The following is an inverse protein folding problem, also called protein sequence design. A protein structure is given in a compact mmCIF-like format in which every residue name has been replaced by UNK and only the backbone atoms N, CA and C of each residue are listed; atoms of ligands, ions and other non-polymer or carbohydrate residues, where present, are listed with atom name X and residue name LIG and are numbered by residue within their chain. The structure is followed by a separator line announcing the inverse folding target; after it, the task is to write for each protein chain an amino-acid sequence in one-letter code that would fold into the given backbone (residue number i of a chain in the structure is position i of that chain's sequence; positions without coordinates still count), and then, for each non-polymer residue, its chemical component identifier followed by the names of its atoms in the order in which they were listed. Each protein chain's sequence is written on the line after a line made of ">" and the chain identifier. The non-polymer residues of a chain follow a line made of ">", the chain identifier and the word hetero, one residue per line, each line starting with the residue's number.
data_IF_716028930667
#
_entry.id   IF_716028930667
#
_cell.length_a   1.000
_cell.length_b   1.000
_cell.length_c   1.000
_cell.angle_alpha   90.00
_cell.angle_beta   90.00
_cell.angle_gamma   90.00
#
_symmetry.space_group_name_H-M   'P 1'
#
loop_
_entity.id
_entity.type
_entity.pdbx_description
1 polymer ?
#
# COMPACT_ATOMS: atom_id res chain seq x y z
N UNK A 1 13.59 8.26 8.66
CA UNK A 1 12.84 7.46 8.28
C UNK A 1 14.40 5.79 7.45
N UNK A 2 15.53 6.93 7.45
CA UNK A 2 16.69 5.51 6.84
C UNK A 2 16.46 4.51 5.49
N UNK A 3 15.30 5.85 4.58
CA UNK A 3 15.18 4.79 3.62
C UNK A 3 15.63 5.64 2.28
N UNK A 4 16.64 5.37 1.88
CA UNK A 4 17.79 5.89 0.88
C UNK A 4 17.16 5.76 -1.10
N UNK A 5 16.18 4.71 -0.68
CA UNK A 5 15.63 4.11 -2.23
C UNK A 5 14.33 5.11 -3.21
N UNK A 6 13.69 5.28 -1.65
CA UNK A 6 12.01 5.96 -2.10
C UNK A 6 12.58 7.00 -2.77
N UNK A 7 12.02 7.27 -3.57
CA UNK A 7 12.02 9.28 -4.28
C UNK A 7 10.72 9.56 -4.26
N UNK A 8 10.84 11.33 -4.39
CA UNK A 8 9.23 11.65 -4.82
C UNK A 8 10.43 13.16 -5.47
N UNK A 9 10.35 13.08 -6.72
CA UNK A 9 11.14 14.23 -7.45
C UNK A 9 9.80 15.22 -8.05
N UNK A 10 8.07 15.12 -8.10
CA UNK A 10 7.52 15.55 -9.03
C UNK A 10 6.44 16.09 -7.75
N UNK A 11 5.54 16.73 -8.77
CA UNK A 11 3.81 17.31 -7.88
C UNK A 11 2.88 16.61 -8.80
N UNK A 12 1.89 16.56 -7.63
CA UNK A 12 0.69 16.09 -8.47
C UNK A 12 0.14 17.11 -9.36
N UNK A 13 -0.67 16.49 -10.57
CA UNK A 13 -0.35 15.11 -10.76
C UNK A 13 0.68 14.21 -11.29
N UNK A 14 1.69 15.45 -11.82
CA UNK A 14 3.21 14.67 -12.66
C UNK A 14 3.75 13.54 -12.41
N UNK A 15 4.16 13.14 -10.89
CA UNK A 15 4.33 12.42 -10.42
C UNK A 15 3.54 10.78 -10.42
N UNK A 16 2.14 11.05 -11.56
CA UNK A 16 1.99 9.90 -11.59
C UNK A 16 2.33 8.86 -13.18
N UNK A 17 3.35 9.42 -13.78
CA UNK A 17 3.18 9.43 -15.34
C UNK A 17 3.65 7.96 -15.21
N UNK A 18 4.70 7.50 -14.72
CA UNK A 18 5.10 5.95 -14.39
C UNK A 18 5.94 5.40 -15.44
N UNK A 19 6.76 6.01 -16.06
CA UNK A 19 7.62 5.97 -17.95
C UNK A 19 8.90 4.68 -17.22
N UNK A 20 8.50 3.78 -18.43
CA UNK A 20 9.38 2.89 -17.79
C UNK A 20 10.86 3.20 -17.77
N UNK A 21 11.31 2.81 -17.03
CA UNK A 21 12.89 2.83 -17.04
C UNK A 21 12.95 4.42 -16.29
N UNK A 22 12.05 5.27 -15.96
CA UNK A 22 12.37 6.33 -14.99
C UNK A 22 12.73 6.72 -13.62
N UNK A 23 13.77 6.44 -12.81
CA UNK A 23 13.80 6.30 -11.64
C UNK A 23 12.76 7.43 -10.54
N UNK A 24 12.55 8.80 -11.07
CA UNK A 24 12.06 9.25 -10.76
C UNK A 24 10.29 9.33 -9.85
N UNK A 25 9.87 9.58 -8.85
CA UNK A 25 8.75 9.40 -7.99
C UNK A 25 8.85 7.49 -7.32
N UNK A 26 9.94 7.01 -7.13
CA UNK A 26 10.02 5.10 -7.45
C UNK A 26 10.25 5.40 -6.00
N UNK A 27 9.72 3.79 -5.89
CA UNK A 27 10.34 2.99 -4.55
C UNK A 27 10.89 1.88 -4.74
N UNK A 28 10.74 0.49 -3.88
CA UNK A 28 11.23 -0.62 -3.81
C UNK A 28 9.80 -1.18 -2.51
N UNK A 29 9.31 -1.98 -3.42
CA UNK A 29 8.06 -2.83 -2.21
C UNK A 29 9.03 -3.20 -1.43
N UNK A 30 10.15 -3.65 -1.04
CA UNK A 30 10.67 -3.85 0.45
C UNK A 30 11.33 -2.58 1.12
N UNK A 31 11.43 -1.26 0.37
CA UNK A 31 11.84 -0.37 0.98
C UNK A 31 10.62 0.36 1.88
N UNK A 32 9.43 0.47 1.12
CA UNK A 32 8.49 0.83 1.66
C UNK A 32 7.68 0.26 2.65
N UNK A 33 7.81 -1.04 2.32
CA UNK A 33 7.83 -1.96 3.47
C UNK A 33 7.87 -1.64 5.37
N UNK A 34 9.73 -1.73 5.13
CA UNK A 34 9.85 -1.24 6.17
C UNK A 34 9.90 0.29 6.39
N UNK A 35 9.75 1.22 5.79
CA UNK A 35 9.53 2.73 6.02
C UNK A 35 7.96 2.95 6.08
N UNK A 36 7.33 2.14 5.81
CA UNK A 36 5.46 1.57 6.77
C UNK A 36 5.39 1.30 8.05
N UNK A 37 6.39 0.25 8.31
CA UNK A 37 6.87 -0.35 9.57
C UNK A 37 6.80 0.37 10.75
N UNK A 38 7.88 1.28 10.45
CA UNK A 38 8.13 2.41 11.10
C UNK A 38 7.61 3.69 11.56
N UNK A 39 7.01 3.55 10.51
CA UNK A 39 6.06 5.05 10.66
C UNK A 39 4.82 4.37 11.81
N UNK A 40 4.57 3.15 11.53
CA UNK A 40 2.88 2.44 12.32
C UNK A 40 3.53 2.21 13.53
N UNK A 41 4.97 1.56 13.50
CA UNK A 41 5.43 0.78 15.18
C UNK A 41 6.38 1.59 16.00
N UNK A 42 7.43 1.92 14.88
CA UNK A 42 8.94 2.53 15.50
C UNK A 42 8.72 4.24 16.28
N UNK A 43 9.42 4.94 16.48
CA UNK A 43 9.40 6.23 17.40
C UNK A 43 10.13 7.38 16.79
N UNK A 44 9.85 6.75 15.42
CA UNK A 44 9.81 7.78 14.14
C UNK A 44 8.77 9.26 14.62
N UNK A 45 7.52 8.45 15.15
CA UNK A 45 6.36 10.10 15.10
C UNK A 45 6.02 9.59 16.48
N UNK A 46 5.78 10.51 17.35
CA UNK A 46 5.18 10.53 18.51
C UNK A 46 3.81 9.60 19.03
N UNK A 47 3.25 8.85 19.75
CA UNK A 47 2.61 8.36 19.93
C UNK A 47 0.72 8.44 19.23
N UNK A 48 0.47 10.32 19.34
CA UNK A 48 -0.47 10.47 19.39
C UNK A 48 -0.28 10.92 17.81
N UNK A 49 0.81 11.01 16.91
CA UNK A 49 0.54 11.19 15.45
C UNK A 49 0.62 9.43 14.96
N UNK A 50 1.20 8.78 15.55
CA UNK A 50 1.05 7.51 14.81
C UNK A 50 -0.45 6.80 14.73
N UNK A 51 -0.93 7.06 16.23
CA UNK A 51 -2.51 6.67 16.20
C UNK A 51 -3.08 7.65 15.33
N UNK A 52 -3.11 9.11 15.08
CA UNK A 52 -3.88 9.11 13.71
C UNK A 52 -3.40 9.06 12.39
N UNK A 53 -2.12 8.82 11.84
CA UNK A 53 -1.35 8.08 10.77
C UNK A 53 -2.52 6.12 10.49
N UNK A 54 -2.89 6.10 11.75
CA UNK A 54 -3.15 4.38 11.49
C UNK A 54 -4.77 4.80 11.43
N UNK A 55 -5.54 5.68 12.23
CA UNK A 55 -6.41 5.49 12.18
C UNK A 55 -7.25 6.61 10.62
N UNK A 56 -6.12 7.52 9.96
CA UNK A 56 -6.45 7.78 8.65
C UNK A 56 -6.61 6.53 7.53
N UNK A 57 -5.44 5.77 7.87
CA UNK A 57 -5.40 4.44 7.01
C UNK A 57 -6.61 3.44 7.07
N UNK A 58 -6.93 3.38 8.19
CA UNK A 58 -8.06 2.44 8.38
C UNK A 58 -9.25 2.95 7.71
N UNK A 59 -9.64 4.41 7.87
CA UNK A 59 -10.94 4.92 7.59
C UNK A 59 -10.30 5.45 5.94
N UNK A 60 -9.96 4.92 5.46
CA UNK A 60 -9.32 4.76 3.52
C UNK A 60 -10.73 4.50 2.76
N UNK A 61 -11.27 4.98 2.26
CA UNK A 61 -12.66 4.64 1.61
C UNK A 61 -12.77 3.70 -0.07
N UNK A 62 -11.37 4.69 -0.49
CA UNK A 62 -11.02 4.08 -1.63
C UNK A 62 -10.61 3.00 -2.17
N UNK A 63 -9.65 2.25 -1.18
CA UNK A 63 -9.34 0.59 -1.54
C UNK A 63 -10.16 0.27 -1.04
N UNK A 64 -11.51 -0.31 -1.12
CA UNK A 64 -12.19 -1.25 -0.45
C UNK A 64 -12.18 -2.80 -1.95
N UNK A 65 -12.17 -2.35 -2.95
CA UNK A 65 -11.94 -3.30 -4.32
C UNK A 65 -10.90 -4.17 -4.03
N UNK A 66 -9.90 -3.79 -3.17
CA UNK A 66 -8.38 -4.36 -3.32
C UNK A 66 -8.61 -5.25 -2.27
N UNK A 67 -7.54 -5.04 -1.48
CA UNK A 67 -6.89 -6.35 -0.27
C UNK A 67 -8.22 -6.40 0.48
N UNK A 68 -9.33 -5.26 0.61
CA UNK A 68 -10.33 -4.73 2.03
C UNK A 68 -11.15 -5.73 1.43
N UNK A 69 -11.49 -6.70 0.00
CA UNK A 69 -12.40 -7.48 -0.26
C UNK A 69 -12.04 -8.78 -0.27
N UNK A 70 -10.97 -9.24 0.41
CA UNK A 70 -10.22 -10.32 -0.10
C UNK A 70 -9.96 -10.84 2.23
N UNK A 71 -10.50 -10.00 2.63
CA UNK A 71 -10.12 -10.07 4.36
C UNK A 71 -10.85 -10.82 4.90
N UNK A 72 -10.62 -11.44 5.62
CA UNK A 72 -12.24 -12.51 6.75
C UNK A 72 -12.28 -11.20 7.19
N UNK A 73 -13.58 -11.44 7.74
CA UNK A 73 -14.06 -10.97 8.79
C UNK A 73 -13.21 -10.58 10.02
N UNK A 74 -13.43 -9.31 10.92
CA UNK A 74 -12.76 -9.05 12.23
C UNK A 74 -11.47 -8.96 11.81
N UNK A 75 -10.41 -9.25 10.62
CA UNK A 75 -8.94 -9.02 10.42
C UNK A 75 -8.78 -7.29 10.50
N UNK A 76 -7.92 -6.75 11.07
CA UNK A 76 -7.52 -4.94 10.82
C UNK A 76 -7.11 -5.14 9.47
N UNK A 77 -7.37 -3.75 9.07
CA UNK A 77 -6.63 -3.55 7.81
C UNK A 77 -6.18 -1.56 7.83
N UNK A 78 -4.96 -1.28 7.98
CA UNK A 78 -5.09 0.31 7.74
C UNK A 78 -4.16 0.18 6.38
N UNK A 79 -4.73 0.99 5.39
CA UNK A 79 -3.96 0.59 4.04
C UNK A 79 -3.91 2.20 3.47
N UNK A 80 -3.41 2.04 2.28
CA UNK A 80 -3.50 3.43 0.62
C UNK A 80 -3.20 3.10 -0.22
N UNK A 81 -3.87 2.40 -0.95
CA UNK A 81 -4.20 2.84 -2.22
C UNK A 81 -3.25 3.51 -3.13
N UNK A 82 -2.72 3.11 -4.44
CA UNK A 82 -2.29 4.16 -5.33
C UNK A 82 -2.55 3.89 -7.36
N UNK A 83 -3.16 4.84 -7.61
CA UNK A 83 -2.68 4.60 -9.04
C UNK A 83 -2.23 5.62 -9.62
N UNK A 84 -2.17 5.12 -11.42
CA UNK A 84 -1.04 5.88 -11.95
C UNK A 84 -1.14 5.67 -13.61
N UNK A 85 -0.23 6.37 -14.40
CA UNK A 85 -0.62 5.79 -15.93
C UNK A 85 -0.03 4.52 -16.29
N UNK A 86 -0.06 4.37 -17.39
CA UNK A 86 0.47 2.90 -17.73
C UNK A 86 0.35 1.51 -17.32
N UNK A 87 -1.08 1.72 -16.66
CA UNK A 87 -1.68 0.61 -15.89
C UNK A 87 -0.93 0.28 -14.35
N UNK A 88 -0.30 1.57 -13.59
CA UNK A 88 -0.23 1.59 -12.87
C UNK A 88 -1.23 1.15 -11.67
N UNK A 89 -1.20 0.12 -10.49
CA UNK A 89 -1.67 0.05 -9.89
C UNK A 89 -1.12 -0.31 -8.26
N UNK A 90 -1.50 0.34 -7.41
CA UNK A 90 -0.73 -0.73 -6.23
C UNK A 90 -1.87 -0.22 -5.03
N UNK A 91 -0.97 -0.45 -3.66
CA UNK A 91 -1.71 -0.71 -2.28
C UNK A 91 -0.31 -0.96 -1.00
N UNK A 92 -0.68 -0.23 -0.29
CA UNK A 92 0.44 -1.02 0.81
C UNK A 92 -0.60 -0.80 2.18
N UNK A 93 -0.20 -1.99 3.44
CA UNK A 93 -1.00 -2.20 4.31
C UNK A 93 -0.39 -2.57 5.31
N UNK A 94 -1.00 -2.43 6.74
CA UNK A 94 -0.46 -3.03 7.53
C UNK A 94 -2.23 -4.49 7.95
N UNK A 95 -1.83 -5.33 8.23
CA UNK A 95 -2.89 -6.45 7.69
C UNK A 95 -3.03 -7.29 9.56
N UNK A 96 -3.63 -8.09 9.78
CA UNK A 96 -3.28 -8.84 10.75
C UNK A 96 -5.49 -9.65 11.05
N UNK A 97 -5.34 -10.71 11.80
CA UNK A 97 -6.02 -11.62 12.50
C UNK A 97 -6.56 -10.40 13.63
N UNK A 98 -7.93 -10.87 14.07
CA UNK A 98 -8.12 -10.98 15.49
C UNK A 98 -8.18 -9.36 16.08
N UNK A 99 -8.71 -8.11 15.09
CA UNK A 99 -8.63 -7.19 14.75
C UNK A 99 -6.83 -6.36 15.27
N UNK A 100 -6.18 -6.91 14.84
CA UNK A 100 -4.38 -6.22 15.33
C UNK A 100 -3.86 -6.78 14.04
N UNK A 101 -3.17 -5.30 13.56
CA UNK A 101 -1.67 -5.58 12.85
C UNK A 101 -0.88 -6.98 13.17
N UNK A 102 -0.30 -7.15 12.15
CA UNK A 102 0.97 -8.41 12.51
C UNK A 102 2.02 -8.38 11.09
N UNK A 103 1.57 -7.90 10.02
CA UNK A 103 2.27 -7.98 8.45
C UNK A 103 1.88 -6.64 8.36
N UNK A 104 2.90 -6.49 7.71
CA UNK A 104 2.82 -5.43 6.20
C UNK A 104 2.67 -5.85 4.97
N UNK A 105 1.91 -5.62 3.95
CA UNK A 105 2.20 -6.07 2.90
C UNK A 105 2.15 -4.85 1.42
N UNK A 106 3.11 -4.79 0.59
CA UNK A 106 3.42 -4.26 0.12
C UNK A 106 3.04 -4.74 -1.52
N UNK A 107 2.22 -4.09 -2.48
CA UNK A 107 1.78 -4.91 -3.89
C UNK A 107 2.19 -3.32 -4.85
N UNK A 108 2.68 -3.50 -5.61
CA UNK A 108 2.71 -2.43 -6.89
C UNK A 108 3.26 -3.23 -8.24
N UNK A 109 1.98 -3.18 -9.07
CA UNK A 109 2.01 -3.37 -10.45
C UNK A 109 1.50 -2.54 -11.52
N UNK A 110 2.66 -2.57 -12.65
CA UNK A 110 2.52 -1.52 -13.43
C UNK A 110 2.61 -2.04 -15.27
N UNK A 111 2.86 -1.81 -16.24
CA UNK A 111 2.46 -1.58 -17.43
C UNK A 111 1.54 -3.12 -17.78
N UNK A 112 0.60 -3.02 -17.35
CA UNK A 112 -0.66 -3.63 -17.53
C UNK A 112 -1.98 -2.87 -18.56
N UNK A 113 -2.58 -3.77 -19.71
CA UNK A 113 -3.32 -3.12 -20.40
C UNK A 113 -4.74 -3.27 -19.74
N UNK A 114 -5.06 -4.13 -18.88
CA UNK A 114 -6.31 -4.89 -17.96
C UNK A 114 -6.68 -3.03 -17.39
N UNK A 115 -7.84 -2.90 -17.41
CA UNK A 115 -9.08 -2.05 -16.70
C UNK A 115 -8.55 -1.87 -15.20
N UNK A 116 -8.79 -0.87 -14.65
CA UNK A 116 -8.92 -0.47 -13.13
C UNK A 116 -9.56 -1.43 -12.59
N UNK A 117 -10.62 -2.31 -12.81
CA UNK A 117 -11.42 -2.94 -12.01
C UNK A 117 -10.45 -4.52 -12.10
N UNK A 118 -10.21 -5.07 -13.17
CA UNK A 118 -9.40 -5.56 -13.44
C UNK A 118 -7.97 -6.16 -12.69
N UNK A 119 -7.72 -4.65 -12.67
CA UNK A 119 -6.47 -4.32 -11.83
C UNK A 119 -5.79 -4.44 -10.22
N UNK A 120 -7.62 -3.68 -9.80
CA UNK A 120 -8.25 -3.58 -8.53
C UNK A 120 -8.18 -5.78 -8.00
N UNK A 121 -9.02 -5.73 -8.66
CA UNK A 121 -9.22 -7.62 -8.67
C UNK A 121 -8.04 -8.26 -8.68
N UNK A 122 -7.12 -8.45 -9.58
CA UNK A 122 -5.70 -8.89 -9.21
C UNK A 122 -5.16 -8.85 -8.18
N UNK A 123 -4.92 -7.44 -7.58
CA UNK A 123 -4.22 -7.42 -6.12
C UNK A 123 -5.27 -8.08 -5.23
N UNK A 124 -6.63 -7.81 -5.25
CA UNK A 124 -7.55 -8.87 -4.24
C UNK A 124 -7.14 -10.13 -4.03
N UNK A 125 -6.77 -10.70 -5.94
CA UNK A 125 -6.69 -12.08 -5.52
C UNK A 125 -5.12 -12.70 -5.17
N UNK A 126 -4.05 -11.45 -4.90
CA UNK A 126 -2.52 -11.86 -4.58
C UNK A 126 -3.05 -11.95 -3.32
N UNK A 127 -4.17 -10.67 -2.39
CA UNK A 127 -4.25 -10.81 -1.33
C UNK A 127 -4.92 -11.96 -0.43
N UNK A 128 -5.67 -12.31 -1.10
CA UNK A 128 -6.15 -13.69 -1.14
C UNK A 128 -5.11 -14.77 -0.77
N UNK A 129 -4.61 -14.73 -1.79
CA UNK A 129 -3.34 -16.20 -1.40
C UNK A 129 -2.49 -15.95 -0.46
N UNK A 130 -2.17 -14.66 0.03
CA UNK A 130 -1.24 -14.14 1.37
C UNK A 130 -2.06 -14.72 2.52
N UNK A 131 -3.24 -14.38 2.33
CA UNK A 131 -4.02 -14.67 3.35
C UNK A 131 -4.22 -16.38 3.89
N UNK A 132 -4.50 -17.18 2.81
CA UNK A 132 -4.62 -18.45 3.06
C UNK A 132 -3.35 -18.94 3.52
N UNK A 133 -2.14 -18.42 3.10
CA UNK A 133 -0.61 -18.83 3.65
C UNK A 133 -0.07 -17.82 4.77
N UNK A 134 -1.50 -17.15 5.79
CA UNK A 134 -1.30 -16.13 6.66
C UNK A 134 -0.10 -17.44 7.79
#
# INVERSE_FOLDING_TARGET
>A
MGDHVTRLDRWEPELNEAIPNDERDTTMPAAMATTLRKLLTGELLTLASRQQLIDWMEADKVAGPLLRSALPAGWFIADKSGAGERGSRGIIAALGPDGKPSRIVVIYTTGSQATMDERNRQIAEIGASLIKHW
#
